data_IF_912968387831
#
_entry.id   IF_912968387831
#
_cell.length_a   1.000
_cell.length_b   1.000
_cell.length_c   1.000
_cell.angle_alpha   90.00
_cell.angle_beta   90.00
_cell.angle_gamma   90.00
#
_symmetry.space_group_name_H-M   'P 1'
#
loop_
_entity.id
_entity.type
_entity.pdbx_description
1 polymer ?
#
# COMPACT_ATOMS: atom_id res chain seq x y z
N UNK A 1 -23.14 6.22 -21.40
CA UNK A 1 -22.94 5.18 -20.33
C UNK A 1 -24.26 4.81 -20.19
N UNK A 2 -24.52 3.24 -20.18
CA UNK A 2 -25.84 2.53 -20.14
C UNK A 2 -26.56 3.12 -18.30
N UNK A 3 -27.26 3.00 -17.99
CA UNK A 3 -27.61 3.50 -16.77
C UNK A 3 -27.47 2.26 -15.59
N UNK A 4 -27.01 0.99 -15.92
CA UNK A 4 -26.67 0.19 -15.05
C UNK A 4 -25.01 0.30 -14.68
N UNK A 5 -23.67 0.78 -15.35
CA UNK A 5 -22.89 1.64 -15.37
C UNK A 5 -22.47 2.59 -14.10
N UNK A 6 -23.60 3.34 -14.50
CA UNK A 6 -23.97 4.43 -13.49
C UNK A 6 -23.98 4.22 -11.70
N UNK A 7 -25.07 3.33 -12.04
CA UNK A 7 -25.59 2.50 -10.82
C UNK A 7 -24.36 2.17 -10.47
N UNK A 8 -23.41 1.36 -10.78
CA UNK A 8 -22.72 0.28 -10.40
C UNK A 8 -21.05 0.97 -9.61
N UNK A 9 -21.43 2.08 -10.36
CA UNK A 9 -20.16 2.89 -10.22
C UNK A 9 -20.34 4.27 -8.75
N UNK A 10 -21.72 4.21 -8.58
CA UNK A 10 -22.60 4.70 -7.72
C UNK A 10 -21.98 4.04 -6.39
N UNK A 11 -22.75 2.78 -6.34
CA UNK A 11 -22.41 2.32 -5.66
C UNK A 11 -21.24 1.14 -5.19
N UNK A 12 -20.03 1.71 -6.14
CA UNK A 12 -18.62 1.32 -5.86
C UNK A 12 -18.24 2.20 -4.60
N UNK A 13 -18.32 3.85 -5.09
CA UNK A 13 -18.49 4.78 -4.54
C UNK A 13 -18.70 5.46 -3.28
N UNK A 14 -20.03 4.40 -3.09
CA UNK A 14 -20.89 4.43 -2.06
C UNK A 14 -20.49 3.75 -0.59
N UNK A 15 -19.55 2.45 -0.93
CA UNK A 15 -18.95 1.74 -0.32
C UNK A 15 -17.83 1.88 -0.12
N UNK A 16 -16.73 2.39 -1.05
CA UNK A 16 -15.40 3.20 -0.46
C UNK A 16 -15.47 4.16 0.29
N UNK A 17 -16.60 5.13 0.16
CA UNK A 17 -16.87 5.92 1.12
C UNK A 17 -17.18 5.67 2.82
N UNK A 18 -18.01 4.70 2.31
CA UNK A 18 -18.22 4.04 4.18
C UNK A 18 -17.34 3.41 4.63
N UNK A 19 -16.48 2.44 3.92
CA UNK A 19 -15.72 1.94 4.70
C UNK A 19 -14.51 2.86 4.71
N UNK A 20 -13.95 3.80 4.28
CA UNK A 20 -13.34 4.63 4.83
C UNK A 20 -13.89 5.17 6.06
N UNK A 21 -14.69 6.14 6.39
CA UNK A 21 -15.52 6.46 7.67
C UNK A 21 -15.25 5.48 8.27
N UNK A 22 -15.26 4.74 8.11
CA UNK A 22 -15.16 3.09 9.70
C UNK A 22 -13.84 2.85 10.05
N UNK A 23 -13.19 2.86 8.46
CA UNK A 23 -11.69 2.76 8.45
C UNK A 23 -10.86 3.50 9.21
N UNK A 24 -11.05 4.89 9.25
CA UNK A 24 -10.47 6.34 10.15
C UNK A 24 -10.76 6.10 11.56
N UNK A 25 -12.41 5.66 11.86
CA UNK A 25 -13.08 6.01 13.09
C UNK A 25 -12.77 4.42 14.01
N UNK A 26 -12.09 3.33 13.62
CA UNK A 26 -12.00 2.22 14.00
C UNK A 26 -10.58 2.00 13.85
N UNK A 27 -9.72 1.59 15.03
CA UNK A 27 -8.28 0.63 15.12
C UNK A 27 -8.49 -0.53 14.32
N UNK A 28 -9.16 -1.49 14.55
CA UNK A 28 -9.19 -2.75 14.48
C UNK A 28 -10.16 -2.95 13.42
N UNK A 29 -9.31 -3.67 12.23
CA UNK A 29 -10.07 -4.05 10.69
C UNK A 29 -10.97 -5.13 11.28
N UNK A 30 -10.82 -5.66 12.04
CA UNK A 30 -12.40 -7.40 12.55
C UNK A 30 -13.68 -6.74 12.63
N UNK A 31 -13.43 -4.99 13.42
CA UNK A 31 -14.98 -4.86 13.72
C UNK A 31 -15.20 -4.17 12.56
N UNK A 32 -14.48 -3.52 11.31
CA UNK A 32 -14.80 -2.98 10.49
C UNK A 32 -15.85 -4.03 9.49
N UNK A 33 -16.64 -4.87 9.68
CA UNK A 33 -17.51 -5.81 8.95
C UNK A 33 -18.05 -5.58 7.67
N UNK A 34 -18.00 -6.72 7.20
CA UNK A 34 -18.73 -6.55 5.69
C UNK A 34 -20.09 -5.61 5.52
N UNK A 35 -20.61 -6.25 6.59
CA UNK A 35 -22.17 -5.49 7.02
C UNK A 35 -22.04 -4.19 7.73
N UNK A 36 -21.51 -4.09 8.53
CA UNK A 36 -21.22 -2.52 8.94
C UNK A 36 -21.03 -1.67 7.64
N UNK A 37 -20.10 -2.27 6.97
CA UNK A 37 -19.99 -0.91 5.62
C UNK A 37 -21.14 -1.14 4.74
N UNK A 38 -21.83 -2.03 4.46
CA UNK A 38 -23.01 -2.25 3.23
C UNK A 38 -24.14 -1.27 3.95
N UNK A 39 -24.62 -1.81 5.67
CA UNK A 39 -25.39 -1.29 6.66
C UNK A 39 -25.27 0.60 5.95
N UNK A 40 -23.47 1.01 7.03
CA UNK A 40 -23.35 2.44 5.98
C UNK A 40 -23.46 2.68 4.90
N UNK A 41 -23.12 2.49 3.73
CA UNK A 41 -23.65 2.54 2.20
C UNK A 41 -24.78 2.59 1.69
N UNK A 42 -25.75 1.79 2.55
CA UNK A 42 -27.08 1.85 1.86
C UNK A 42 -27.05 0.82 1.00
N UNK A 43 -26.60 -0.16 0.47
CA UNK A 43 -26.34 -0.99 -0.05
C UNK A 43 -26.51 -2.62 0.42
N UNK A 44 -27.16 -3.95 -0.35
CA UNK A 44 -26.76 -5.46 -0.21
C UNK A 44 -25.08 -5.57 0.09
N UNK A 45 -25.05 -6.82 1.07
CA UNK A 45 -24.23 -7.36 1.51
C UNK A 45 -23.33 -8.07 0.10
N UNK A 46 -23.70 -8.12 -0.70
CA UNK A 46 -23.39 -9.05 -1.93
C UNK A 46 -22.77 -7.84 -2.78
N UNK A 47 -22.99 -6.69 -2.42
CA UNK A 47 -22.06 -5.73 -3.32
C UNK A 47 -20.83 -5.78 -3.45
N UNK A 48 -20.19 -5.63 -1.85
CA UNK A 48 -18.33 -5.64 -1.63
C UNK A 48 -18.07 -6.95 -2.65
N UNK A 49 -18.81 -8.28 -2.51
CA UNK A 49 -18.27 -8.89 -3.51
C UNK A 49 -18.14 -8.97 -5.14
N UNK A 50 -19.25 -8.10 -5.26
CA UNK A 50 -19.66 -7.80 -6.78
C UNK A 50 -18.79 -6.53 -7.17
N UNK A 51 -18.55 -5.62 -6.18
CA UNK A 51 -17.85 -4.26 -6.99
C UNK A 51 -16.15 -4.46 -6.36
N UNK A 52 -15.76 -5.79 -5.80
CA UNK A 52 -14.14 -5.84 -4.92
C UNK A 52 -13.83 -6.84 -5.30
N UNK A 53 -14.51 -8.14 -5.38
CA UNK A 53 -14.34 -9.31 -4.66
C UNK A 53 -13.92 -9.86 -3.57
N UNK A 54 -13.88 -8.71 -2.55
CA UNK A 54 -13.36 -9.10 -0.87
C UNK A 54 -13.77 -7.74 0.09
N UNK A 55 -13.87 -7.73 0.92
CA UNK A 55 -13.65 -6.86 2.14
C UNK A 55 -12.00 -6.70 1.71
N UNK A 56 -10.99 -6.90 2.05
CA UNK A 56 -9.75 -6.70 2.18
C UNK A 56 -9.52 -6.07 0.67
N UNK A 57 -10.04 -6.71 -0.04
CA UNK A 57 -9.82 -5.83 -1.71
C UNK A 57 -10.61 -4.11 -1.63
N UNK A 58 -11.42 -4.04 -0.86
CA UNK A 58 -12.13 -2.99 -0.65
C UNK A 58 -11.48 -2.29 0.05
N UNK A 59 -10.51 -2.30 1.04
CA UNK A 59 -9.68 -1.93 2.39
C UNK A 59 -8.92 -1.56 0.90
N UNK A 60 -7.74 -2.04 0.82
CA UNK A 60 -6.96 -2.15 -0.42
C UNK A 60 -7.03 -0.78 -1.28
N UNK A 61 -8.32 -0.58 -1.79
CA UNK A 61 -8.50 0.47 -2.77
C UNK A 61 -9.17 1.90 -1.94
N UNK A 62 -9.32 1.40 -0.71
CA UNK A 62 -9.20 2.61 0.55
C UNK A 62 -7.81 3.13 0.59
N UNK A 63 -6.88 1.98 0.69
CA UNK A 63 -5.53 2.86 1.16
C UNK A 63 -5.06 3.61 0.28
N UNK A 64 -5.25 2.85 -1.46
CA UNK A 64 -4.94 3.66 -1.91
C UNK A 64 -5.62 4.90 -2.37
N UNK A 65 -6.55 5.32 -2.04
CA UNK A 65 -6.93 6.44 -2.00
C UNK A 65 -6.37 7.27 -0.89
N UNK A 66 -5.95 6.96 0.38
CA UNK A 66 -5.66 7.92 1.34
C UNK A 66 -4.03 8.35 0.95
N UNK A 67 -3.49 7.19 0.38
CA UNK A 67 -2.09 7.48 -0.09
C UNK A 67 -2.06 8.68 -1.20
N UNK A 68 -2.99 8.40 -1.91
CA UNK A 68 -2.94 9.91 -3.08
C UNK A 68 -3.34 10.94 -2.74
N UNK A 69 -4.67 10.97 -1.72
CA UNK A 69 -5.50 12.08 -0.71
C UNK A 69 -3.92 12.50 0.02
N UNK A 70 -3.26 12.42 0.59
CA UNK A 70 -1.91 12.72 1.27
C UNK A 70 -0.58 12.83 0.36
N UNK A 71 -0.79 12.44 -1.01
CA UNK A 71 0.35 12.63 -2.02
C UNK A 71 -0.22 14.34 -2.82
N UNK A 72 -1.58 14.59 -2.75
CA UNK A 72 -2.38 15.63 -3.24
C UNK A 72 -2.17 16.83 -2.29
N UNK A 73 -2.68 16.58 -1.05
CA UNK A 73 -2.12 17.54 0.31
C UNK A 73 -1.35 18.64 0.14
N UNK A 74 -0.17 18.00 -0.33
CA UNK A 74 0.97 18.58 -0.49
C UNK A 74 1.73 18.57 -2.18
N UNK A 75 1.16 18.93 -3.14
CA UNK A 75 1.68 18.42 -4.60
C UNK A 75 3.41 19.05 -4.89
N UNK A 76 2.75 20.73 -4.41
CA UNK A 76 4.71 21.15 -4.78
C UNK A 76 5.82 20.97 -3.95
N UNK A 77 5.67 20.05 -2.66
CA UNK A 77 6.62 19.62 -1.75
C UNK A 77 7.05 17.75 -2.73
N UNK A 78 5.78 17.53 -2.55
CA UNK A 78 6.10 16.18 -3.63
C UNK A 78 7.14 16.30 -4.54
N UNK A 79 6.54 17.30 -5.88
CA UNK A 79 7.57 17.53 -6.94
C UNK A 79 9.18 17.55 -6.76
N UNK A 80 9.23 19.13 -5.56
CA UNK A 80 10.38 19.97 -5.32
C UNK A 80 11.41 18.15 -4.87
N UNK A 81 10.61 17.48 -4.14
CA UNK A 81 11.24 16.20 -3.44
C UNK A 81 11.30 15.54 -4.94
N UNK A 82 10.67 15.29 -5.44
CA UNK A 82 11.02 14.08 -6.98
C UNK A 82 11.84 14.68 -7.54
N UNK A 83 12.41 15.80 -8.18
CA UNK A 83 13.00 16.52 -8.49
C UNK A 83 14.27 16.89 -7.85
N UNK A 84 14.28 16.47 -7.02
CA UNK A 84 15.77 16.80 -6.48
C UNK A 84 16.81 14.59 -5.89
N UNK A 85 15.92 14.27 -5.87
CA UNK A 85 16.01 12.80 -5.55
C UNK A 85 16.37 12.12 -6.57
N UNK A 86 18.37 11.19 -6.29
CA UNK A 86 18.27 9.94 -7.35
C UNK A 86 17.00 9.42 -7.30
N UNK A 87 16.77 8.64 -8.47
CA UNK A 87 16.02 7.47 -8.71
C UNK A 87 15.99 6.53 -7.13
N UNK A 88 16.96 5.84 -6.81
CA UNK A 88 17.39 4.87 -5.70
C UNK A 88 16.72 5.81 -4.47
N UNK A 89 17.25 6.99 -4.19
CA UNK A 89 16.32 7.97 -3.30
C UNK A 89 14.92 8.15 -3.45
N UNK A 90 14.14 7.92 -4.40
CA UNK A 90 13.10 8.31 -4.83
C UNK A 90 12.17 6.54 -4.35
N UNK A 91 13.15 5.75 -4.72
CA UNK A 91 12.53 3.99 -4.16
C UNK A 91 12.72 4.17 -2.93
N UNK A 92 13.83 4.43 -2.07
CA UNK A 92 13.84 4.42 -0.60
C UNK A 92 12.66 5.01 0.40
N UNK A 93 12.76 6.44 -0.13
CA UNK A 93 11.50 7.42 0.54
C UNK A 93 9.93 6.64 -0.23
N UNK A 94 9.53 6.18 -1.16
CA UNK A 94 8.40 5.37 -1.75
C UNK A 94 8.75 4.58 -0.53
N UNK A 95 8.99 3.37 -0.72
CA UNK A 95 9.65 2.49 0.63
C UNK A 95 9.19 2.67 2.22
N UNK A 96 9.73 3.42 3.13
CA UNK A 96 9.76 4.41 3.86
C UNK A 96 8.62 4.82 4.21
N UNK A 97 7.78 5.64 3.52
CA UNK A 97 6.42 6.07 3.31
C UNK A 97 5.40 4.84 3.50
N UNK A 98 5.69 3.99 2.56
CA UNK A 98 4.65 2.86 2.81
C UNK A 98 4.73 2.01 3.80
N UNK A 99 6.02 1.71 4.38
CA UNK A 99 6.02 0.66 5.70
C UNK A 99 5.92 1.67 6.52
N UNK A 100 5.83 3.33 7.21
CA UNK A 100 5.22 3.78 8.17
C UNK A 100 4.24 3.78 7.87
N UNK A 101 3.28 4.04 7.32
CA UNK A 101 1.62 4.11 7.19
C UNK A 101 1.37 2.72 7.44
N UNK A 102 1.54 1.48 6.90
CA UNK A 102 1.18 0.10 6.96
C UNK A 102 1.38 -0.13 8.78
N UNK A 103 2.67 -0.03 9.32
CA UNK A 103 2.60 -0.06 10.86
C UNK A 103 1.77 0.66 11.54
N UNK A 104 1.59 2.12 11.53
CA UNK A 104 0.91 2.81 11.85
C UNK A 104 -0.67 2.25 12.12
N UNK A 105 -1.28 1.70 10.88
CA UNK A 105 -2.18 0.93 10.43
C UNK A 105 -1.90 -0.31 10.44
N UNK A 106 -1.64 -0.96 11.54
CA UNK A 106 -1.16 -2.76 10.94
C UNK A 106 -2.34 -3.35 10.99
N UNK A 107 -3.46 -3.13 11.94
CA UNK A 107 -4.26 -4.25 12.02
C UNK A 107 -5.09 -4.73 10.40
N UNK A 108 -5.58 -3.39 9.97
CA UNK A 108 -5.78 -2.91 8.56
C UNK A 108 -4.35 -3.94 6.79
N UNK A 109 -3.25 -3.25 7.92
CA UNK A 109 -2.45 -3.44 6.87
C UNK A 109 -2.06 -5.20 6.91
N UNK A 110 -2.02 -6.01 7.87
CA UNK A 110 -2.13 -7.22 8.03
C UNK A 110 -2.99 -7.76 7.06
N UNK A 111 -4.67 -7.71 7.26
CA UNK A 111 -5.42 -8.29 6.08
C UNK A 111 -5.19 -7.82 4.45
N UNK A 112 -4.79 -6.81 4.71
CA UNK A 112 -4.70 -6.44 3.17
C UNK A 112 -3.02 -6.92 2.57
N UNK A 113 -1.81 -7.23 3.53
CA UNK A 113 -0.95 -7.75 2.95
C UNK A 113 -0.83 -9.21 2.48
N UNK A 114 -2.22 -9.89 3.55
CA UNK A 114 -2.52 -11.59 3.06
C UNK A 114 -3.37 -11.06 1.93
N UNK A 115 -4.11 -10.13 1.73
CA UNK A 115 -4.81 -10.36 0.35
C UNK A 115 -4.04 -9.65 -1.08
N UNK A 116 -3.04 -9.35 -0.38
CA UNK A 116 -2.05 -8.60 -1.99
C UNK A 116 -1.20 -10.31 -2.34
N UNK A 117 -0.54 -10.79 -0.77
CA UNK A 117 0.04 -11.45 -1.46
C UNK A 117 -0.56 -13.07 -1.81
N UNK A 118 -1.63 -13.21 -1.64
CA UNK A 118 -2.36 -14.31 -2.12
C UNK A 118 -2.96 -14.37 -3.57
N UNK A 119 -3.45 -13.17 -3.93
CA UNK A 119 -4.78 -12.74 -4.99
C UNK A 119 -4.59 -11.52 -6.08
N UNK A 120 -3.44 -11.17 -5.53
CA UNK A 120 -3.10 -9.87 -6.28
C UNK A 120 -2.77 -10.49 -7.87
N UNK A 121 -3.49 -9.87 -9.05
CA UNK A 121 -3.25 -10.27 -10.33
C UNK A 121 -2.27 -9.62 -11.13
N UNK A 122 -1.54 -8.44 -10.12
CA UNK A 122 -0.63 -7.51 -10.91
C UNK A 122 0.24 -7.86 -9.94
N UNK A 123 1.94 -7.67 -10.71
CA UNK A 123 2.98 -7.82 -10.04
C UNK A 123 3.00 -7.22 -8.35
N UNK A 124 3.63 -7.81 -7.25
CA UNK A 124 4.33 -6.69 -6.29
C UNK A 124 5.30 -6.11 -6.83
N UNK A 125 5.38 -4.98 -5.55
CA UNK A 125 6.32 -3.33 -6.54
C UNK A 125 6.43 -2.87 -7.75
N UNK A 126 5.54 -3.17 -8.05
CA UNK A 126 4.72 -2.01 -9.83
C UNK A 126 5.22 -0.70 -9.82
N UNK A 127 4.91 -0.29 -8.25
CA UNK A 127 4.84 1.07 -8.01
C UNK A 127 6.24 1.30 -7.62
N UNK A 128 7.44 0.74 -7.04
CA UNK A 128 8.78 1.23 -7.31
C UNK A 128 9.59 0.70 -8.52
N UNK A 129 8.93 -0.12 -9.76
CA UNK A 129 9.51 -0.65 -10.65
C UNK A 129 10.11 1.00 -11.59
N UNK A 130 8.67 1.67 -12.06
CA UNK A 130 9.33 2.82 -13.00
C UNK A 130 11.36 3.78 -12.04
N UNK A 131 10.91 3.84 -11.04
CA UNK A 131 12.35 4.43 -9.88
C UNK A 131 13.21 3.35 -10.67
N UNK A 132 13.34 2.12 -10.26
CA UNK A 132 14.26 1.06 -10.75
C UNK A 132 14.53 0.94 -11.62
N UNK A 133 14.03 0.94 -13.04
CA UNK A 133 14.50 0.85 -14.41
C UNK A 133 14.84 2.35 -14.67
N UNK A 134 14.71 3.10 -14.00
CA UNK A 134 15.42 4.58 -14.03
C UNK A 134 17.09 4.51 -13.59
N UNK A 135 16.53 4.23 -12.37
CA UNK A 135 17.96 3.77 -11.49
C UNK A 135 19.23 2.89 -12.61
N UNK A 136 18.71 1.60 -12.98
CA UNK A 136 20.02 1.69 -13.77
C UNK A 136 19.75 1.58 -15.46
N UNK A 137 18.91 2.63 -15.95
CA UNK A 137 19.30 2.94 -17.36
C UNK A 137 20.01 2.18 -18.40
N UNK A 138 19.53 1.25 -18.40
CA UNK A 138 19.75 -0.43 -19.41
C UNK A 138 20.96 -0.66 -19.03
N UNK A 139 21.60 -0.81 -17.62
CA UNK A 139 22.27 -2.49 -17.45
C UNK A 139 21.27 -3.26 -16.81
N UNK A 140 19.93 -3.17 -16.58
CA UNK A 140 19.95 -4.50 -16.59
C UNK A 140 18.30 -4.65 -17.23
N UNK A 141 18.25 -5.37 -17.58
CA UNK A 141 16.43 -5.24 -18.41
C UNK A 141 15.40 -5.35 -17.73
N UNK A 142 14.28 -5.25 -18.21
CA UNK A 142 13.00 -5.17 -17.73
C UNK A 142 12.07 -6.08 -16.60
N UNK A 143 12.94 -7.50 -16.82
CA UNK A 143 12.72 -8.71 -16.04
C UNK A 143 13.39 -8.35 -14.92
N UNK A 144 14.41 -7.95 -15.38
CA UNK A 144 15.62 -7.84 -14.06
C UNK A 144 15.16 -7.05 -13.07
N UNK A 145 14.90 -5.87 -13.19
CA UNK A 145 14.09 -4.58 -12.67
C UNK A 145 12.95 -4.98 -11.73
N UNK A 146 12.01 -5.39 -13.04
CA UNK A 146 10.67 -6.15 -12.12
C UNK A 146 10.86 -7.29 -11.21
N UNK A 147 11.91 -8.46 -11.03
CA UNK A 147 12.24 -9.18 -10.03
C UNK A 147 12.75 -8.22 -8.79
N UNK A 148 13.45 -7.64 -9.15
CA UNK A 148 14.27 -6.59 -7.85
C UNK A 148 13.09 -5.40 -7.31
N UNK A 149 11.70 -4.96 -7.88
CA UNK A 149 10.85 -4.15 -7.53
C UNK A 149 10.09 -5.40 -6.41
N UNK A 150 9.98 -7.10 -7.26
CA UNK A 150 9.13 -8.22 -6.36
C UNK A 150 9.77 -8.25 -5.49
N UNK A 151 11.66 -8.42 -5.30
CA UNK A 151 11.80 -8.99 -4.26
C UNK A 151 11.83 -8.27 -3.02
N UNK A 152 12.30 -7.09 -3.45
CA UNK A 152 12.20 -5.47 -2.39
C UNK A 152 11.15 -5.53 -1.54
N UNK A 153 9.88 -5.08 -2.31
CA UNK A 153 8.47 -4.91 -1.67
C UNK A 153 8.17 -6.13 -1.10
N UNK A 154 8.44 -7.36 -1.51
CA UNK A 154 8.24 -8.64 -0.82
C UNK A 154 8.52 -8.63 0.73
N UNK A 155 10.08 -8.29 0.62
CA UNK A 155 11.02 -7.98 1.87
C UNK A 155 10.19 -7.59 2.75
N UNK A 156 9.89 -5.80 2.25
CA UNK A 156 9.50 -4.71 3.19
C UNK A 156 8.17 -5.32 3.64
N UNK A 157 7.21 -5.60 2.70
CA UNK A 157 5.45 -6.19 3.43
C UNK A 157 5.73 -7.22 5.07
N UNK A 158 6.76 -8.19 4.06
CA UNK A 158 6.78 -9.24 5.20
C UNK A 158 7.58 -8.54 6.37
N UNK A 159 8.85 -7.81 6.55
CA UNK A 159 9.32 -7.01 7.84
C UNK A 159 8.37 -6.03 7.99
N UNK A 160 7.22 -5.79 7.54
CA UNK A 160 5.65 -5.08 8.24
C UNK A 160 5.44 -5.66 9.32
N UNK A 161 4.42 -7.02 8.65
CA UNK A 161 3.86 -8.04 8.84
C UNK A 161 4.57 -8.14 10.05
N UNK A 162 6.10 -8.94 10.47
CA UNK A 162 7.01 -9.05 11.34
C UNK A 162 7.77 -8.25 12.32
N UNK A 163 7.14 -6.53 12.29
CA UNK A 163 7.83 -6.02 13.13
C UNK A 163 7.79 -6.11 14.11
N UNK A 164 6.81 -6.38 14.84
CA UNK A 164 6.86 -6.78 16.59
C UNK A 164 8.31 -8.02 16.86
N UNK A 165 8.32 -8.96 15.96
CA UNK A 165 9.26 -10.10 16.19
C UNK A 165 10.88 -8.96 16.01
N UNK A 166 10.82 -8.89 14.87
CA UNK A 166 11.66 -8.14 14.49
C UNK A 166 11.89 -7.14 15.66
N UNK A 167 11.41 -6.58 16.61
CA UNK A 167 11.84 -6.07 17.43
C UNK A 167 12.13 -6.36 18.73
N UNK A 168 11.60 -7.64 18.94
CA UNK A 168 11.37 -8.50 20.11
C UNK A 168 13.27 -9.35 19.58
N UNK A 169 13.30 -9.94 18.45
CA UNK A 169 14.39 -10.89 18.63
C UNK A 169 15.69 -10.13 18.19
N UNK A 170 15.25 -9.00 17.25
CA UNK A 170 16.78 -8.78 16.52
C UNK A 170 17.04 -7.26 17.17
N UNK A 171 15.96 -6.29 18.02
CA UNK A 171 16.40 -5.22 18.17
C UNK A 171 15.50 -4.07 17.38
N UNK A 172 15.35 -4.49 16.43
CA UNK A 172 15.02 -3.82 15.15
C UNK A 172 13.39 -3.19 15.62
N UNK A 173 13.24 -2.02 16.26
CA UNK A 173 12.12 -1.45 16.09
C UNK A 173 12.27 -0.04 14.70
N UNK A 174 11.01 -0.76 13.89
CA UNK A 174 10.50 -0.54 12.74
C UNK A 174 9.42 0.92 13.05
N UNK A 175 9.09 0.76 14.69
CA UNK A 175 8.03 1.69 14.75
C UNK A 175 8.97 3.30 14.87
N UNK A 176 9.79 3.38 15.05
CA UNK A 176 10.97 4.33 15.28
C UNK A 176 11.49 4.53 13.57
N UNK A 177 11.25 6.53 13.83
CA UNK A 177 10.98 6.55 12.27
C UNK A 177 12.94 6.35 12.13
N UNK A 178 13.95 6.59 12.58
CA UNK A 178 15.06 6.84 12.44
C UNK A 178 15.72 5.81 12.10
N UNK A 179 15.06 4.36 12.61
CA UNK A 179 15.27 3.28 12.61
C UNK A 179 14.85 2.46 10.96
N UNK A 180 13.52 2.53 11.23
CA UNK A 180 12.71 2.41 10.13
C UNK A 180 13.53 3.03 8.26
N UNK A 181 13.68 4.24 8.69
CA UNK A 181 14.79 5.09 7.43
C UNK A 181 15.61 4.47 7.15
N UNK A 182 17.08 4.07 8.08
CA UNK A 182 18.37 3.41 7.68
C UNK A 182 17.77 1.63 7.58
N UNK A 183 16.81 1.37 8.29
CA UNK A 183 16.07 -0.29 7.52
C UNK A 183 16.34 -0.05 5.71
N UNK A 184 15.14 0.65 5.36
CA UNK A 184 14.52 0.95 4.14
C UNK A 184 16.04 1.22 3.51
N UNK A 185 16.90 2.10 3.27
CA UNK A 185 18.06 2.71 2.88
C UNK A 185 18.65 1.26 2.52
N UNK A 186 19.35 0.97 3.75
CA UNK A 186 20.54 -0.62 3.97
C UNK A 186 19.50 -1.98 2.86
N UNK A 187 18.09 -1.57 2.92
CA UNK A 187 18.08 -2.71 1.87
C UNK A 187 17.69 -2.45 0.45
N UNK A 188 17.61 -1.04 0.51
CA UNK A 188 17.68 -0.60 -1.01
C UNK A 188 18.91 -0.72 -1.77
N UNK A 189 20.11 -0.32 -1.32
CA UNK A 189 21.14 -0.13 -1.01
C UNK A 189 21.72 -1.89 -1.75
N UNK A 190 21.30 -2.48 -0.92
CA UNK A 190 21.74 -4.12 -1.33
C UNK A 190 21.11 -4.55 -2.54
N UNK A 191 19.89 -3.58 -2.85
CA UNK A 191 19.34 -4.08 -4.49
C UNK A 191 19.64 -3.31 -5.95
N UNK A 192 20.40 -2.13 -5.45
CA UNK A 192 20.11 -1.00 -6.12
C UNK A 192 21.95 -0.56 -5.76
N UNK A 193 22.70 -0.93 -5.85
CA UNK A 193 24.21 -0.75 -6.13
C UNK A 193 24.80 -1.49 -7.50
#
# INVERSE_FOLDING_TARGET
>A
MSAKKRDLEATKKALLGAAKELMTSCEDSDEVTSRAITAKAGVNLAMINYCFGSREALFYEVFKQLLADAQAANPELAALMCAQLTPKERVAKLHFSMMKMMIAHFSYSKAITKYILLNRTNGIGMESLPCITEHFGGRKNERECSLIAFELSSLHELAVLRHRELKEYYGLDLTDDAVLEKYVRETVDRYLD
#
